data_IF_250243909643
#
_entry.id   IF_250243909643
#
_cell.length_a   1.000
_cell.length_b   1.000
_cell.length_c   1.000
_cell.angle_alpha   90.00
_cell.angle_beta   90.00
_cell.angle_gamma   90.00
#
_symmetry.space_group_name_H-M   'P 1'
#
loop_
_entity.id
_entity.type
_entity.pdbx_description
1 polymer ?
#
# COMPACT_ATOMS: atom_id res chain seq x y z
N UNK A 1 -0.21 4.29 22.75
CA UNK A 1 -1.22 4.79 21.65
C UNK A 1 -0.47 5.85 20.87
N UNK A 2 -0.87 6.23 19.16
CA UNK A 2 -0.69 6.98 18.36
C UNK A 2 -1.58 7.77 17.84
N UNK A 3 -1.74 8.81 18.30
CA UNK A 3 -2.70 9.88 17.31
C UNK A 3 -2.60 10.08 16.16
N UNK A 4 -3.37 9.74 15.58
CA UNK A 4 -3.29 9.97 13.62
C UNK A 4 -4.76 11.23 13.17
N UNK A 5 -5.28 11.81 14.21
CA UNK A 5 -6.15 13.04 13.72
C UNK A 5 -5.52 13.73 12.65
N UNK A 6 -4.39 14.46 13.24
CA UNK A 6 -3.66 15.24 12.46
C UNK A 6 -3.67 14.85 10.92
N UNK A 7 -3.00 14.23 11.11
CA UNK A 7 -2.48 13.55 9.44
C UNK A 7 -3.24 12.87 8.68
N UNK A 8 -4.32 12.21 9.21
CA UNK A 8 -5.67 11.73 8.24
C UNK A 8 -7.02 12.26 8.15
N UNK A 9 -7.20 13.38 9.19
CA UNK A 9 -8.33 13.87 9.07
C UNK A 9 -9.52 13.20 10.17
N UNK A 10 -9.32 12.07 10.34
CA UNK A 10 -10.03 11.13 10.92
C UNK A 10 -10.23 11.26 12.61
N UNK A 11 -10.99 10.83 13.76
CA UNK A 11 -10.57 11.14 14.96
C UNK A 11 -10.28 9.26 15.31
N UNK A 12 -8.76 9.10 15.17
CA UNK A 12 -8.64 7.78 14.84
C UNK A 12 -7.08 7.33 15.62
N UNK A 13 -6.54 7.01 16.74
CA UNK A 13 -5.82 6.30 16.69
C UNK A 13 -5.03 4.79 16.55
N UNK A 14 -4.07 5.00 16.70
CA UNK A 14 -3.09 3.37 16.47
C UNK A 14 -2.92 2.78 18.04
N UNK A 15 -3.32 1.56 18.51
CA UNK A 15 -2.90 0.44 19.41
C UNK A 15 -1.54 0.06 19.31
N UNK A 16 -0.75 0.55 19.30
CA UNK A 16 0.75 -0.82 18.96
C UNK A 16 0.75 -1.67 19.65
N UNK A 17 -0.16 -1.96 20.57
CA UNK A 17 -0.09 -3.19 21.32
C UNK A 17 -0.23 -4.62 20.56
N UNK A 18 -1.68 -3.82 20.32
CA UNK A 18 -2.54 -4.37 19.80
C UNK A 18 -2.58 -4.33 17.93
N UNK A 19 -1.84 -3.58 17.29
CA UNK A 19 -1.92 -3.25 16.29
C UNK A 19 -3.44 -2.80 15.40
N UNK A 20 -4.50 -2.28 16.59
CA UNK A 20 -5.66 -2.01 16.23
C UNK A 20 -6.08 -0.48 15.63
N UNK A 21 -6.48 0.13 14.88
CA UNK A 21 -6.87 1.38 15.21
C UNK A 21 -7.99 1.19 15.86
N UNK A 22 -8.56 2.76 16.70
CA UNK A 22 -9.39 2.77 17.42
C UNK A 22 -9.88 4.15 17.28
N UNK A 23 -11.29 4.44 17.73
CA UNK A 23 -11.85 5.71 18.09
C UNK A 23 -12.82 5.91 18.83
N UNK A 24 -13.34 6.96 19.68
CA UNK A 24 -13.98 6.93 20.58
C UNK A 24 -15.17 7.85 19.73
N UNK A 25 -15.22 8.41 18.57
CA UNK A 25 -16.53 9.06 17.60
C UNK A 25 -16.76 8.41 16.52
N UNK A 26 -16.00 7.83 16.16
CA UNK A 26 -16.16 6.84 14.90
C UNK A 26 -16.46 5.86 15.04
N UNK A 27 -16.67 4.97 14.45
CA UNK A 27 -17.39 3.13 14.39
C UNK A 27 -16.56 3.19 13.42
N UNK A 28 -15.42 2.04 13.63
CA UNK A 28 -14.34 1.60 12.68
C UNK A 28 -14.56 0.37 12.05
N UNK A 29 -14.59 -0.42 11.19
CA UNK A 29 -15.17 -1.27 10.21
C UNK A 29 -14.35 -2.15 11.22
N UNK A 30 -15.02 -3.72 10.92
CA UNK A 30 -13.97 -4.89 10.93
C UNK A 30 -12.35 -5.05 10.16
N UNK A 31 -11.63 -5.04 10.45
CA UNK A 31 -10.66 -5.40 9.91
C UNK A 31 -10.06 -6.56 8.73
N UNK A 32 -10.38 -6.78 7.75
CA UNK A 32 -9.47 -7.77 7.08
C UNK A 32 -7.92 -7.92 6.99
N UNK A 33 -7.72 -9.55 7.51
CA UNK A 33 -6.00 -9.06 7.97
C UNK A 33 -5.13 -10.21 6.43
N UNK A 34 -4.07 -9.73 6.38
CA UNK A 34 -3.22 -10.54 5.83
C UNK A 34 -2.01 -11.54 6.89
N UNK A 35 -2.12 -12.74 7.07
CA UNK A 35 -0.82 -13.30 7.41
C UNK A 35 0.37 -13.71 6.49
N UNK A 36 1.06 -13.90 7.70
CA UNK A 36 2.76 -14.25 6.98
C UNK A 36 2.46 -15.38 5.80
N UNK A 37 1.14 -16.66 6.19
CA UNK A 37 0.96 -17.41 5.42
C UNK A 37 0.54 -17.21 4.04
N UNK A 38 -0.73 -15.67 4.19
CA UNK A 38 -0.93 -15.37 2.82
C UNK A 38 0.14 -15.01 2.05
N UNK A 39 1.37 -14.48 2.63
CA UNK A 39 2.04 -13.60 2.07
C UNK A 39 3.14 -14.52 1.10
N UNK A 40 3.69 -16.08 1.50
CA UNK A 40 4.30 -16.72 0.94
C UNK A 40 4.73 -17.21 -0.71
N UNK A 41 2.89 -16.75 -1.28
CA UNK A 41 3.01 -16.80 -2.79
C UNK A 41 3.80 -15.30 -3.45
N UNK A 42 3.75 -14.80 -2.54
CA UNK A 42 4.60 -13.20 -3.15
C UNK A 42 6.23 -12.95 -2.37
N UNK A 43 6.33 -14.01 -1.98
CA UNK A 43 8.19 -14.23 -1.17
C UNK A 43 8.72 -14.35 -2.12
N UNK A 44 10.34 -13.76 -2.22
CA UNK A 44 11.48 -13.71 -2.93
C UNK A 44 11.87 -15.93 -2.31
N UNK A 45 11.64 -16.17 -1.40
CA UNK A 45 11.95 -17.96 -1.10
C UNK A 45 10.53 -18.78 -1.01
N UNK A 46 10.79 -19.44 -1.88
CA UNK A 46 9.61 -20.43 -2.01
C UNK A 46 9.55 -21.33 -1.13
N UNK A 47 10.16 -21.83 -0.45
CA UNK A 47 10.01 -22.70 0.83
C UNK A 47 10.48 -21.74 2.41
N UNK A 48 10.23 -20.64 2.36
CA UNK A 48 9.82 -19.49 3.80
C UNK A 48 9.01 -20.52 5.10
N UNK A 49 9.63 -20.88 5.90
CA UNK A 49 9.54 -21.00 7.15
C UNK A 49 8.82 -19.79 7.74
N UNK A 50 7.51 -19.54 7.78
CA UNK A 50 6.66 -18.86 8.85
C UNK A 50 5.94 -19.24 9.54
N UNK A 51 5.11 -18.28 10.73
CA UNK A 51 3.94 -18.80 12.19
C UNK A 51 3.12 -18.19 10.72
N UNK A 52 2.34 -19.47 10.00
CA UNK A 52 1.41 -19.10 8.74
C UNK A 52 0.01 -17.96 9.48
N UNK A 53 -0.07 -18.22 10.56
CA UNK A 53 -1.61 -17.38 11.37
C UNK A 53 -0.66 -16.24 11.69
N UNK A 54 0.35 -15.89 11.84
CA UNK A 54 1.36 -14.89 12.11
C UNK A 54 0.61 -13.55 11.21
N UNK A 55 -0.12 -12.31 12.00
CA UNK A 55 -1.14 -11.04 11.36
C UNK A 55 0.40 -10.66 10.74
N UNK A 56 0.50 -9.95 9.70
CA UNK A 56 1.23 -9.25 9.09
C UNK A 56 0.70 -7.91 8.56
N UNK A 57 -0.49 -7.69 8.23
CA UNK A 57 -1.52 -6.38 7.88
C UNK A 57 -2.76 -6.48 8.22
N UNK A 58 -2.98 -5.20 8.93
CA UNK A 58 -4.95 -5.50 9.06
C UNK A 58 -5.08 -4.44 8.01
N UNK A 59 -6.48 -4.14 7.19
CA UNK A 59 -6.84 -3.38 6.23
C UNK A 59 -8.49 -3.06 6.70
N UNK A 60 -8.35 -2.09 7.11
CA UNK A 60 -9.99 -1.45 7.23
C UNK A 60 -10.29 -0.54 5.98
N UNK A 61 -11.24 -0.89 5.36
CA UNK A 61 -12.24 -0.88 4.17
C UNK A 61 -13.23 0.23 4.83
N UNK A 62 -13.30 1.40 3.61
CA UNK A 62 -14.44 1.94 3.67
C UNK A 62 -14.58 3.19 5.16
N UNK A 63 -13.50 3.31 5.71
CA UNK A 63 -13.69 4.68 6.68
C UNK A 63 -14.23 5.45 6.50
N UNK A 64 -15.33 6.23 7.01
CA UNK A 64 -16.01 7.41 6.40
C UNK A 64 -16.67 8.34 8.03
N UNK A 65 -16.21 9.69 7.79
CA UNK A 65 -16.95 10.02 9.28
C UNK A 65 -19.01 10.15 8.44
N UNK A 66 -19.71 9.74 9.37
CA UNK A 66 -21.28 9.74 8.92
C UNK A 66 -22.07 10.79 8.06
N UNK A 67 -21.31 11.97 8.01
CA UNK A 67 -22.27 12.64 7.37
C UNK A 67 -21.72 12.82 6.05
N UNK A 68 -20.11 12.25 5.46
CA UNK A 68 -19.67 12.27 4.54
C UNK A 68 -19.54 11.17 3.72
N UNK A 69 -20.63 9.83 4.50
CA UNK A 69 -20.74 8.70 3.50
C UNK A 69 -21.69 8.27 2.30
N UNK A 70 -22.91 9.54 2.17
CA UNK A 70 -23.54 10.22 1.12
C UNK A 70 -22.82 10.56 -0.05
N UNK A 71 -21.77 10.96 0.60
CA UNK A 71 -21.20 11.83 -0.24
C UNK A 71 -19.86 10.83 -0.80
N UNK A 72 -19.24 10.36 -0.59
CA UNK A 72 -18.13 9.31 -0.99
C UNK A 72 -18.96 7.76 -2.07
N UNK A 73 -20.26 7.56 -1.74
CA UNK A 73 -20.73 6.87 -2.16
C UNK A 73 -21.62 7.43 -3.54
N UNK A 74 -22.20 8.40 -3.67
CA UNK A 74 -22.23 9.19 -4.79
C UNK A 74 -21.42 9.13 -5.91
N UNK A 75 -20.31 9.57 -5.30
CA UNK A 75 -19.00 9.39 -6.29
C UNK A 75 -18.25 8.15 -6.35
N UNK A 76 -18.54 6.89 -6.37
CA UNK A 76 -17.96 5.85 -6.08
C UNK A 76 -16.58 5.77 -5.77
N UNK A 77 -16.54 5.92 -5.03
CA UNK A 77 -15.49 6.39 -3.70
C UNK A 77 -15.06 5.52 -2.54
N UNK A 78 -14.04 4.58 -2.47
CA UNK A 78 -13.55 4.59 -0.98
C UNK A 78 -12.36 4.94 -0.16
N UNK A 79 -11.98 5.50 0.90
CA UNK A 79 -11.50 5.89 1.89
C UNK A 79 -10.68 4.13 2.86
N UNK A 80 -9.76 4.02 2.63
CA UNK A 80 -9.15 2.78 3.04
C UNK A 80 -7.84 3.19 4.13
N UNK A 81 -7.80 2.45 5.27
CA UNK A 81 -6.39 1.87 6.13
C UNK A 81 -5.48 0.59 6.42
N UNK A 82 -4.81 1.18 6.49
CA UNK A 82 -3.93 -0.51 6.44
C UNK A 82 -2.76 -0.02 7.32
N UNK A 83 -2.77 -1.18 8.50
CA UNK A 83 -1.62 -0.79 9.76
C UNK A 83 -0.67 -1.85 8.95
N UNK A 84 0.13 -2.13 9.21
CA UNK A 84 1.16 -3.22 8.74
C UNK A 84 2.84 -2.67 9.86
N UNK A 85 2.59 -3.90 10.30
CA UNK A 85 3.63 -4.43 11.44
C UNK A 85 5.05 -4.52 11.02
N UNK A 86 6.05 -3.97 11.48
CA UNK A 86 7.88 -4.74 10.75
C UNK A 86 7.60 -6.04 11.00
N UNK A 87 8.12 -6.70 9.83
CA UNK A 87 8.39 -8.10 9.66
C UNK A 87 9.08 -8.54 8.77
N UNK A 88 10.06 -9.84 8.51
CA UNK A 88 10.53 -9.81 7.77
C UNK A 88 9.72 -11.48 7.49
N UNK A 89 10.31 -11.61 5.51
CA UNK A 89 9.94 -12.66 5.31
C UNK A 89 10.76 -13.64 4.49
N UNK A 90 11.73 -13.84 5.66
CA UNK A 90 13.02 -14.34 5.62
C UNK A 90 14.19 -13.36 5.78
N UNK A 91 14.69 -13.31 4.68
CA UNK A 91 15.80 -11.90 4.23
C UNK A 91 15.15 -10.86 3.29
N UNK A 92 13.98 -11.13 3.12
CA UNK A 92 13.32 -9.61 2.48
C UNK A 92 12.20 -9.21 3.53
N UNK A 93 12.57 -7.79 3.08
CA UNK A 93 11.89 -6.72 4.10
C UNK A 93 10.15 -7.27 3.78
N UNK A 94 9.15 -6.64 5.34
CA UNK A 94 8.20 -7.42 5.00
C UNK A 94 7.83 -6.21 4.00
N UNK A 95 6.33 -6.96 2.92
CA UNK A 95 5.58 -6.03 2.17
C UNK A 95 4.06 -6.33 2.08
N UNK A 96 3.42 -5.67 1.40
CA UNK A 96 2.11 -5.90 0.77
C UNK A 96 1.95 -7.29 -0.01
N UNK A 97 0.95 -7.72 -0.19
CA UNK A 97 0.52 -8.60 -1.46
C UNK A 97 1.08 -8.03 -2.78
N UNK A 98 0.78 -6.81 -2.62
CA UNK A 98 0.95 -6.20 -4.33
C UNK A 98 -0.24 -7.10 -5.42
N UNK A 99 -0.34 -5.94 -6.23
CA UNK A 99 -1.52 -6.05 -7.13
C UNK A 99 -1.72 -4.90 -8.34
N UNK A 100 -2.46 -5.77 -9.31
CA UNK A 100 -3.07 -4.38 -10.35
C UNK A 100 -4.02 -4.44 -9.99
N UNK A 101 -4.60 -3.07 -11.06
CA UNK A 101 -6.17 -2.57 -11.15
C UNK A 101 -6.11 -2.49 -12.44
N UNK A 102 -7.22 -3.37 -12.88
CA UNK A 102 -7.87 -3.17 -14.14
C UNK A 102 -8.17 -2.41 -14.70
N UNK A 103 -7.90 -2.03 -15.96
CA UNK A 103 -8.12 -0.78 -16.65
C UNK A 103 -7.20 0.22 -16.15
N UNK A 104 -7.99 1.42 -16.49
CA UNK A 104 -7.07 2.57 -16.37
C UNK A 104 -6.83 3.32 -14.83
N UNK A 105 -7.67 2.27 -13.86
CA UNK A 105 -7.75 2.87 -12.28
C UNK A 105 -6.43 3.27 -11.38
N UNK A 106 -6.22 4.80 -11.35
CA UNK A 106 -5.25 5.03 -10.31
C UNK A 106 -5.40 4.76 -9.22
N UNK A 107 -4.64 4.96 -7.49
CA UNK A 107 -4.71 4.81 -6.90
C UNK A 107 -3.75 6.25 -6.03
N UNK A 108 -5.07 6.88 -4.96
CA UNK A 108 -3.86 7.53 -4.30
C UNK A 108 -3.57 7.40 -2.81
N UNK A 109 -2.37 7.24 -2.40
CA UNK A 109 -1.73 6.66 -0.97
C UNK A 109 -1.41 7.94 -0.52
N UNK A 110 -1.71 8.10 1.15
CA UNK A 110 -1.09 8.87 1.73
C UNK A 110 -0.60 7.63 3.12
N UNK A 111 1.00 8.25 4.00
CA UNK A 111 1.82 7.88 5.06
C UNK A 111 0.78 8.68 6.07
N UNK A 112 0.52 7.81 7.25
CA UNK A 112 0.13 8.35 8.71
C UNK A 112 1.16 8.24 9.40
N UNK A 113 1.64 7.45 9.85
CA UNK A 113 2.96 6.90 10.53
C UNK A 113 3.78 6.03 10.11
N UNK A 114 4.90 6.03 10.28
CA UNK A 114 6.23 5.41 9.95
C UNK A 114 6.59 5.75 8.60
N UNK A 115 7.33 4.99 7.46
CA UNK A 115 7.37 5.40 5.96
C UNK A 115 7.43 4.67 5.31
N UNK A 116 6.87 4.69 4.04
CA UNK A 116 6.60 3.58 3.40
C UNK A 116 7.42 3.45 1.71
N UNK A 117 7.84 2.69 1.46
CA UNK A 117 7.93 2.64 -0.05
C UNK A 117 7.36 2.17 -0.93
N UNK A 118 6.77 2.62 -1.76
CA UNK A 118 5.91 2.01 -2.69
C UNK A 118 6.63 2.08 -3.98
N UNK A 119 5.98 0.94 -4.00
CA UNK A 119 6.55 0.49 -5.47
C UNK A 119 5.27 -0.04 -6.73
N UNK A 120 5.99 0.99 -8.20
CA UNK A 120 5.11 0.65 -8.66
C UNK A 120 6.11 0.49 -10.03
N UNK A 121 5.59 -0.59 -10.86
CA UNK A 121 6.26 -1.28 -12.13
C UNK A 121 5.09 -2.05 -13.12
N UNK A 122 5.20 -1.72 -14.18
CA UNK A 122 4.69 -1.36 -15.61
C UNK A 122 5.17 -2.54 -16.55
N UNK A 123 4.30 -3.69 -16.90
CA UNK A 123 4.76 -4.53 -17.46
C UNK A 123 4.13 -3.92 -18.83
N UNK A 124 4.84 -5.08 -19.81
CA UNK A 124 4.46 -4.89 -21.13
C UNK A 124 3.06 -5.46 -21.27
N UNK A 125 2.31 -4.92 -22.43
CA UNK A 125 0.96 -5.03 -22.61
C UNK A 125 1.51 -7.01 -23.26
N UNK A 126 1.98 -7.19 -24.24
CA UNK A 126 2.56 -8.35 -24.74
C UNK A 126 2.92 -9.71 -23.73
N UNK A 127 3.70 -9.67 -22.87
CA UNK A 127 4.60 -10.29 -21.87
C UNK A 127 3.90 -9.55 -20.34
N UNK A 128 3.29 -9.58 -19.75
CA UNK A 128 3.31 -9.75 -18.17
C UNK A 128 4.13 -9.97 -17.49
N UNK A 129 5.78 -10.82 -18.09
CA UNK A 129 6.74 -11.09 -17.12
C UNK A 129 7.83 -10.53 -17.48
N UNK A 130 7.61 -9.38 -18.82
CA UNK A 130 8.45 -8.77 -19.34
C UNK A 130 8.21 -6.72 -18.47
N UNK A 131 8.98 -6.60 -17.64
CA UNK A 131 8.69 -5.29 -16.54
C UNK A 131 9.72 -3.92 -17.71
N UNK A 132 8.74 -3.42 -17.79
CA UNK A 132 9.38 -1.96 -18.48
C UNK A 132 9.96 -1.15 -17.43
N UNK A 133 9.06 -0.64 -16.60
CA UNK A 133 9.30 0.53 -15.83
C UNK A 133 8.73 0.09 -14.60
N UNK A 134 10.53 0.30 -13.49
CA UNK A 134 10.19 -0.04 -12.33
C UNK A 134 10.70 1.10 -10.60
N UNK A 135 9.48 1.48 -10.13
CA UNK A 135 10.07 2.96 -9.55
C UNK A 135 10.11 2.53 -8.07
N UNK A 136 10.81 2.86 -7.73
CA UNK A 136 10.58 2.50 -6.06
C UNK A 136 10.56 4.15 -4.65
N UNK A 137 9.83 4.69 -4.71
CA UNK A 137 9.17 5.76 -4.06
C UNK A 137 9.07 5.81 -2.05
N UNK A 138 10.19 6.45 -1.69
CA UNK A 138 10.01 6.34 -0.25
C UNK A 138 9.60 7.49 0.28
N UNK A 139 8.32 7.40 1.29
CA UNK A 139 7.35 8.55 1.18
C UNK A 139 7.43 8.78 3.16
N UNK A 140 6.87 9.82 3.59
CA UNK A 140 7.31 10.26 4.88
C UNK A 140 5.36 10.48 5.49
N UNK A 141 5.49 10.01 6.54
CA UNK A 141 4.18 11.17 6.65
C UNK A 141 3.70 12.70 6.22
N UNK A 142 1.94 12.46 5.88
CA UNK A 142 1.66 13.43 5.38
C UNK A 142 2.15 13.67 3.50
N UNK A 143 2.77 12.83 3.02
CA UNK A 143 3.51 12.67 1.27
C UNK A 143 2.13 11.71 1.19
N UNK A 144 1.84 12.11 -0.57
CA UNK A 144 0.96 11.47 -1.05
C UNK A 144 1.60 10.71 -2.03
N UNK A 145 1.36 9.22 -2.55
CA UNK A 145 2.39 9.10 -3.76
C UNK A 145 0.70 8.61 -4.76
N UNK A 146 1.20 8.01 -5.72
CA UNK A 146 -0.13 7.83 -6.80
C UNK A 146 0.16 6.59 -7.13
N UNK A 147 -0.17 5.93 -7.11
CA UNK A 147 -0.17 4.64 -8.24
C UNK A 147 -1.13 4.82 -8.94
N UNK A 148 -0.04 4.91 -10.58
CA UNK A 148 -0.11 5.04 -11.85
C UNK A 148 -1.13 4.07 -12.73
N UNK A 149 -2.42 4.54 -13.50
CA UNK A 149 -3.37 3.28 -13.79
C UNK A 149 -1.81 2.62 -14.62
N UNK A 150 -2.47 1.16 -15.02
CA UNK A 150 -1.83 0.00 -15.80
C UNK A 150 -0.53 -0.10 -15.40
N UNK A 151 -0.51 -0.01 -13.83
CA UNK A 151 1.34 -0.45 -12.94
C UNK A 151 0.22 -1.34 -11.67
N UNK A 152 1.33 -2.50 -11.44
CA UNK A 152 1.55 -3.38 -10.61
C UNK A 152 2.25 -2.32 -9.22
N UNK A 153 1.72 -2.32 -8.14
CA UNK A 153 2.13 -1.86 -7.23
C UNK A 153 2.13 -2.54 -5.70
N UNK A 154 3.26 -2.48 -4.51
CA UNK A 154 3.61 -3.11 -3.66
C UNK A 154 3.51 -1.86 -2.56
N UNK A 155 3.45 -2.11 -1.28
CA UNK A 155 3.92 -1.48 -0.19
C UNK A 155 5.07 -2.02 0.29
N UNK A 156 6.10 -1.40 0.78
CA UNK A 156 7.27 -2.46 1.98
C UNK A 156 7.79 -1.70 2.77
N UNK A 157 7.51 -2.14 3.92
CA UNK A 157 8.19 -1.63 5.41
C UNK A 157 9.07 -1.83 6.05
N UNK A 158 10.46 -1.26 5.52
CA UNK A 158 11.80 -1.44 5.86
C UNK A 158 12.18 -1.20 7.39
N UNK A 159 10.85 -0.03 7.70
CA UNK A 159 11.56 0.56 9.16
C UNK A 159 11.01 0.00 10.09
N UNK A 160 11.76 0.00 11.10
CA UNK A 160 11.22 -1.06 12.56
C UNK A 160 10.01 -0.02 13.07
N UNK A 161 9.35 0.75 12.72
CA UNK A 161 8.21 1.23 13.25
C UNK A 161 6.83 0.73 12.46
N UNK A 162 5.92 0.53 13.24
CA UNK A 162 4.33 0.61 12.34
C UNK A 162 4.11 1.47 11.34
N UNK A 163 4.17 0.87 9.82
CA UNK A 163 3.16 1.78 8.99
C UNK A 163 2.20 1.57 8.54
N UNK A 164 1.43 2.84 9.35
CA UNK A 164 0.06 3.27 8.90
C UNK A 164 -0.16 4.48 7.49
N UNK A 165 -1.01 3.51 6.67
CA UNK A 165 -1.32 4.04 5.02
C UNK A 165 -2.71 4.17 5.02
N UNK A 166 -2.93 5.43 3.92
CA UNK A 166 -4.29 5.46 3.58
C UNK A 166 -4.10 5.34 2.40
N UNK A 167 -5.29 5.24 2.07
CA UNK A 167 -5.83 5.49 0.08
C UNK A 167 -7.42 5.74 0.03
N UNK A 168 -7.62 6.77 -1.31
CA UNK A 168 -8.68 7.54 -2.10
C UNK A 168 -8.60 6.13 -3.31
N UNK A 169 -9.50 5.21 -3.69
CA UNK A 169 -9.59 4.48 -4.63
C UNK A 169 -10.75 4.27 -5.04
N UNK A 170 -11.54 3.73 -6.50
CA UNK A 170 -12.66 3.26 -6.95
C UNK A 170 -12.90 2.44 -6.21
N UNK A 171 -14.30 2.47 -5.82
CA UNK A 171 -15.18 1.05 -5.76
C UNK A 171 -16.04 0.64 -6.83
N UNK A 172 -15.35 0.66 -7.84
CA UNK A 172 -16.07 -0.06 -9.23
C UNK A 172 -15.19 -1.22 -9.74
N UNK A 173 -14.16 -1.30 -9.22
CA UNK A 173 -13.21 -2.68 -9.35
C UNK A 173 -12.81 -3.95 -8.53
N UNK A 174 -12.16 -4.32 -8.88
CA UNK A 174 -11.49 -5.38 -7.66
C UNK A 174 -10.07 -5.60 -8.23
N UNK A 175 -9.33 -5.52 -7.27
CA UNK A 175 -7.89 -5.59 -7.62
C UNK A 175 -7.36 -7.57 -7.99
N UNK A 176 -6.62 -6.99 -9.06
CA UNK A 176 -6.18 -8.13 -9.70
C UNK A 176 -4.34 -8.93 -8.87
N UNK A 177 -5.04 -9.62 -8.20
CA UNK A 177 -3.14 -10.12 -7.39
C UNK A 177 -2.75 -11.51 -8.05
N UNK A 178 -3.26 -11.78 -8.68
CA UNK A 178 -2.66 -13.24 -9.53
C UNK A 178 -1.15 -13.04 -10.55
N UNK A 179 -1.06 -11.77 -11.14
CA UNK A 179 -0.33 -11.78 -11.83
C UNK A 179 1.46 -11.47 -10.88
N UNK A 180 0.83 -10.73 -9.63
CA UNK A 180 1.95 -10.70 -8.43
C UNK A 180 1.97 -12.05 -8.14
N UNK A 181 0.95 -12.94 -7.57
CA UNK A 181 1.10 -14.13 -6.99
C UNK A 181 2.22 -15.25 -7.91
N UNK A 182 1.88 -14.97 -9.36
CA UNK A 182 2.26 -16.18 -10.12
C UNK A 182 3.31 -15.77 -10.34
N UNK A 183 3.73 -14.37 -10.33
CA UNK A 183 5.70 -14.11 -10.39
C UNK A 183 6.16 -14.05 -9.21
N UNK A 184 5.62 -14.37 -8.25
CA UNK A 184 6.31 -14.03 -6.56
C UNK A 184 6.72 -12.84 -6.18
N UNK A 185 5.83 -12.08 -6.71
CA UNK A 185 5.75 -10.58 -5.93
C UNK A 185 6.27 -9.54 -7.17
N UNK A 186 6.98 -8.79 -7.18
CA UNK A 186 7.24 -7.67 -7.93
C UNK A 186 8.46 -7.63 -8.48
N UNK A 187 9.38 -6.94 -9.50
CA UNK A 187 10.48 -7.43 -10.45
C UNK A 187 11.91 -6.85 -9.46
N UNK A 188 11.59 -6.40 -8.32
CA UNK A 188 12.70 -6.31 -7.51
C UNK A 188 12.27 -6.86 -6.05
N UNK A 189 12.80 -7.38 -5.34
CA UNK A 189 12.95 -7.77 -3.79
C UNK A 189 13.83 -7.17 -2.78
N UNK A 190 13.20 -6.01 -1.95
CA UNK A 190 14.57 -5.38 -0.97
C UNK A 190 14.88 -6.68 -0.03
N UNK A 191 15.92 -6.59 0.52
CA UNK A 191 16.29 -7.84 1.46
C UNK A 191 17.15 -7.15 2.32
N UNK A 192 17.34 -7.30 3.50
CA UNK A 192 18.06 -7.01 5.07
C UNK A 192 19.51 -7.65 4.48
N UNK A 193 20.56 -7.10 4.47
CA UNK A 193 21.42 -7.77 4.74
C UNK A 193 22.84 -7.13 5.82
N UNK A 194 23.92 -7.81 6.07
CA UNK A 194 24.82 -7.17 7.02
C UNK A 194 25.14 -5.59 6.84
N UNK A 195 25.33 -5.43 5.49
CA UNK A 195 25.78 -3.76 5.04
C UNK A 195 24.03 -2.89 4.20
N UNK A 196 23.19 -3.02 5.02
CA UNK A 196 21.74 -2.49 4.86
C UNK A 196 21.17 -3.13 3.86
N UNK A 197 19.84 -2.62 3.68
CA UNK A 197 18.60 -2.83 2.51
C UNK A 197 19.54 -2.75 1.04
N UNK A 198 19.13 -4.22 0.33
CA UNK A 198 19.42 -4.33 -1.15
C UNK A 198 18.46 -4.59 -1.96
N UNK A 199 18.42 -4.26 -3.31
CA UNK A 199 17.29 -4.60 -4.02
C UNK A 199 18.01 -6.11 -4.74
N UNK A 200 17.63 -6.69 -5.09
CA UNK A 200 17.43 -8.68 -5.60
C UNK A 200 16.68 -8.40 -6.97
N UNK A 201 17.23 -8.49 -8.13
CA UNK A 201 16.10 -8.86 -9.21
C UNK A 201 15.18 -10.06 -9.18
N UNK A 202 14.40 -10.75 -9.38
CA UNK A 202 13.03 -11.51 -9.35
C UNK A 202 13.55 -12.12 -10.27
N UNK A 203 13.66 -13.02 -10.21
CA UNK A 203 14.39 -14.24 -11.50
C UNK A 203 12.99 -14.73 -12.29
N UNK A 204 11.96 -14.77 -11.56
CA UNK A 204 10.69 -15.07 -12.26
C UNK A 204 10.59 -14.21 -14.00
N UNK A 205 10.95 -12.84 -13.54
CA UNK A 205 10.99 -11.85 -14.95
C UNK A 205 11.75 -12.82 -16.02
N UNK A 206 11.42 -12.33 -17.23
CA UNK A 206 12.41 -12.29 -17.87
C UNK A 206 12.77 -11.27 -18.49
N UNK A 207 12.64 -10.29 -18.29
CA UNK A 207 13.17 -8.90 -18.51
C UNK A 207 12.68 -8.11 -17.49
N UNK A 208 13.40 -7.33 -16.72
CA UNK A 208 13.50 -6.01 -15.71
C UNK A 208 14.49 -4.55 -16.26
N UNK A 209 13.77 -3.48 -15.74
CA UNK A 209 14.75 -2.81 -16.07
C UNK A 209 16.11 -2.55 -15.35
N UNK A 210 17.03 -2.41 -15.56
CA UNK A 210 18.54 -2.27 -15.29
C UNK A 210 18.53 -1.18 -14.26
N UNK A 211 17.71 -0.48 -14.53
CA UNK A 211 17.93 0.73 -12.90
C UNK A 211 17.01 1.25 -12.49
N UNK A 212 16.62 0.87 -10.89
CA UNK A 212 15.41 1.40 -10.06
C UNK A 212 15.74 3.05 -10.30
N UNK A 213 14.41 3.41 -10.46
CA UNK A 213 14.45 4.71 -10.41
C UNK A 213 13.65 4.98 -9.10
N UNK A 214 14.97 6.02 -8.32
CA UNK A 214 14.30 6.11 -6.51
C UNK A 214 13.94 7.38 -6.33
N UNK A 215 12.68 7.56 -5.46
CA UNK A 215 12.19 8.69 -5.56
C UNK A 215 12.05 8.94 -3.97
N UNK A 216 12.11 10.46 -3.80
CA UNK A 216 11.91 10.62 -2.00
C UNK A 216 11.01 11.87 -2.23
N UNK A 217 9.89 11.12 -1.59
CA UNK A 217 8.70 12.33 -1.37
C UNK A 217 8.56 12.94 0.25
N UNK A 218 8.91 14.34 -0.18
CA UNK A 218 8.46 15.00 1.22
C UNK A 218 7.53 16.12 0.93
N UNK A 219 6.57 16.07 1.69
CA UNK A 219 5.24 16.87 1.28
C UNK A 219 5.47 18.27 1.70
N UNK A 220 5.52 19.19 1.34
CA UNK A 220 5.31 21.13 1.02
C UNK A 220 4.56 21.22 2.18
N UNK A 221 3.18 20.61 1.99
CA UNK A 221 1.93 21.38 3.23
C UNK A 221 1.49 20.44 3.98
N UNK A 222 1.79 19.87 5.42
CA UNK A 222 1.22 18.92 6.08
C UNK A 222 -0.57 19.14 5.93
N UNK A 223 -1.61 18.40 5.48
CA UNK A 223 -2.98 18.41 5.20
C UNK A 223 -3.36 16.64 5.07
N UNK A 224 -3.97 16.93 6.27
CA UNK A 224 -4.72 15.37 5.81
C UNK A 224 -5.58 14.68 4.23
N UNK A 225 -5.03 13.72 4.41
CA UNK A 225 -5.56 12.89 3.26
C UNK A 225 -7.24 12.77 3.24
N UNK A 226 -7.67 12.67 4.29
CA UNK A 226 -9.04 12.44 4.03
C UNK A 226 -9.75 13.93 3.69
N UNK A 227 -9.58 14.42 4.43
CA UNK A 227 -9.72 16.00 4.12
C UNK A 227 -10.11 16.68 3.01
N UNK A 228 -8.79 16.36 2.38
CA UNK A 228 -8.29 16.77 1.42
C UNK A 228 -9.11 16.21 0.06
N UNK A 229 -9.75 15.11 -0.12
CA UNK A 229 -9.90 14.04 -0.83
C UNK A 229 -11.65 14.47 -0.42
N UNK A 230 -12.75 15.01 0.68
CA UNK A 230 -13.80 15.34 1.25
C UNK A 230 -13.93 16.82 0.21
N UNK A 231 -12.82 17.33 0.47
CA UNK A 231 -12.97 18.85 -0.18
C UNK A 231 -12.58 18.97 -1.83
N UNK A 232 -11.94 18.22 -2.06
CA UNK A 232 -11.90 17.98 -4.02
C UNK A 232 -12.78 16.62 -4.48
N UNK A 233 -13.86 15.98 -3.81
CA UNK A 233 -14.42 14.76 -4.06
C UNK A 233 -14.92 14.87 -5.66
N UNK A 234 -15.51 15.81 -6.03
CA UNK A 234 -15.89 15.56 -7.86
C UNK A 234 -14.29 15.32 -8.51
N UNK A 235 -13.52 16.13 -8.72
CA UNK A 235 -12.25 15.96 -9.12
C UNK A 235 -11.19 14.59 -8.55
N UNK A 236 -11.45 14.33 -7.35
CA UNK A 236 -10.80 13.35 -6.98
C UNK A 236 -11.40 12.06 -7.63
N UNK A 237 -12.54 12.16 -7.59
CA UNK A 237 -13.77 11.03 -8.33
C UNK A 237 -13.45 11.29 -10.18
N UNK A 238 -13.14 11.96 -10.44
CA UNK A 238 -12.78 12.44 -12.37
C UNK A 238 -11.35 11.52 -12.53
N UNK A 239 -10.70 11.65 -11.43
CA UNK A 239 -9.35 10.78 -11.49
C UNK A 239 -9.36 9.79 -10.92
N UNK A 240 -10.04 9.63 -9.70
CA UNK A 240 -10.16 7.88 -9.97
C UNK A 240 -11.00 6.94 -10.71
N UNK A 241 -12.17 7.36 -11.11
CA UNK A 241 -12.87 7.02 -12.04
C UNK A 241 -12.76 7.68 -13.89
N UNK A 242 -11.54 6.60 -14.20
CA UNK A 242 -11.64 7.26 -15.44
C UNK A 242 -12.66 6.65 -16.32
#
# INVERSE_FOLDING_TARGET
MIDLENVSGLPISLDERTYNLVSKKLELPQPSVRTLGDLTKVARSPNIKVDAEEIAYWMYRDIALPEHRPLIAKYSLRFDITVMKNFLLGDEYGKTSGHYHPNFYPEIYGVLHGKAIYISQKSSEKDPLKVEVFTATEVEPYGLWVSPPMHGHTTINKDPQTLVMANWVSNKFQSLYGPMESARGAAYHLVKTEKGPRWIPNPTYKSIPKKITKNKLTPPIKSPIYIQGIQKIEKLSQFLNP
#
